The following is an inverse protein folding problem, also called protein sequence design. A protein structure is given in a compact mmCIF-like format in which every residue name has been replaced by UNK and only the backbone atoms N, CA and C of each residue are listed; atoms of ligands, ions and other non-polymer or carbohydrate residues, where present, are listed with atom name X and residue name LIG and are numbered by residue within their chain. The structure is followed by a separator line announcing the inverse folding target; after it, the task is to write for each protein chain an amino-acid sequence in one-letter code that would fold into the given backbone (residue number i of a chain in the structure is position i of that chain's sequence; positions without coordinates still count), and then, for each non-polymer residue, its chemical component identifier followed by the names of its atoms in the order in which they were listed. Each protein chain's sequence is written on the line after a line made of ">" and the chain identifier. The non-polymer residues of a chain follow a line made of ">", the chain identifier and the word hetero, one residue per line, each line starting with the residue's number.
data_IF_724302267932
#
_entry.id   IF_724302267932
#
_cell.length_a   1.000
_cell.length_b   1.000
_cell.length_c   1.000
_cell.angle_alpha   90.00
_cell.angle_beta   90.00
_cell.angle_gamma   90.00
#
_symmetry.space_group_name_H-M   'P 1'
#
loop_
_entity.id
_entity.type
_entity.pdbx_description
1 polymer ?
#
# COMPACT_ATOMS: atom_id res chain seq x y z
N UNK A 1 -13.17 -0.04 -9.64
CA UNK A 1 -11.96 -0.44 -10.79
C UNK A 1 -10.75 0.30 -10.15
N UNK A 2 -9.57 0.14 -10.17
CA UNK A 2 -8.71 0.90 -9.80
C UNK A 2 -8.26 2.20 -10.59
N UNK A 3 -7.95 3.40 -10.08
CA UNK A 3 -7.96 4.80 -11.05
C UNK A 3 -6.60 4.11 -11.76
N UNK A 4 -5.64 3.74 -11.32
CA UNK A 4 -4.33 3.68 -11.83
C UNK A 4 -4.07 1.94 -11.64
N UNK A 5 -4.19 1.64 -12.48
CA UNK A 5 -4.09 -0.21 -12.30
C UNK A 5 -2.48 -0.42 -13.13
N UNK A 6 -1.65 0.25 -13.06
CA UNK A 6 -0.49 0.18 -13.01
C UNK A 6 0.31 0.25 -12.00
N UNK A 7 0.12 1.29 -11.28
CA UNK A 7 0.40 1.73 -10.05
C UNK A 7 0.45 0.26 -8.62
N UNK A 8 -1.05 0.03 -9.24
CA UNK A 8 -1.92 -0.79 -8.50
C UNK A 8 -0.95 -2.11 -8.70
N UNK A 9 -0.55 -2.49 -9.80
CA UNK A 9 -0.13 -3.43 -10.01
C UNK A 9 1.88 -3.88 -9.27
N UNK A 10 2.38 -2.29 -9.41
CA UNK A 10 3.88 -1.99 -8.82
C UNK A 10 3.38 -2.26 -7.13
N UNK A 11 2.33 -1.92 -6.80
CA UNK A 11 2.57 -1.70 -4.97
C UNK A 11 2.23 -3.24 -4.64
N UNK A 12 1.42 -4.34 -5.45
CA UNK A 12 1.19 -5.64 -5.12
C UNK A 12 2.22 -6.03 -5.57
N UNK A 13 2.79 -6.17 -6.64
CA UNK A 13 4.43 -6.61 -6.48
C UNK A 13 5.14 -6.71 -5.53
N UNK A 14 6.22 -5.41 -4.92
CA UNK A 14 6.31 -4.84 -3.92
C UNK A 14 6.04 -5.37 -2.73
N UNK A 15 4.84 -5.35 -2.35
CA UNK A 15 4.00 -6.09 -1.31
C UNK A 15 4.31 -7.46 -0.66
N UNK A 16 3.91 -7.71 -1.76
CA UNK A 16 4.09 -9.49 -1.86
C UNK A 16 6.08 -10.11 -2.56
N UNK A 17 6.52 -8.67 -2.53
CA UNK A 17 8.14 -9.21 -2.79
C UNK A 17 8.97 -10.02 -1.69
N UNK A 18 8.38 -9.79 -0.63
CA UNK A 18 9.27 -10.75 0.90
C UNK A 18 7.73 -11.19 1.60
N UNK A 19 7.62 -12.51 1.53
CA UNK A 19 6.64 -13.16 2.47
C UNK A 19 6.84 -13.39 4.15
N UNK A 20 6.31 -12.88 4.97
CA UNK A 20 6.23 -12.10 6.46
C UNK A 20 6.51 -10.68 6.75
N UNK A 21 6.76 -10.33 6.14
CA UNK A 21 7.24 -8.77 6.16
C UNK A 21 5.87 -8.47 6.09
N UNK A 22 6.27 -6.99 7.15
CA UNK A 22 5.32 -6.19 6.96
C UNK A 22 4.93 -5.03 6.24
N UNK A 23 3.43 -5.02 5.12
CA UNK A 23 3.81 -4.03 4.04
C UNK A 23 4.21 -3.22 4.00
N UNK A 24 4.34 -2.22 5.28
CA UNK A 24 5.33 -1.08 5.62
C UNK A 24 6.93 -1.14 5.49
N UNK A 25 7.82 -2.69 5.65
CA UNK A 25 8.58 -3.00 5.74
C UNK A 25 8.88 -3.11 4.18
N UNK A 26 8.11 -3.81 2.94
CA UNK A 26 8.14 -4.13 1.45
C UNK A 26 8.10 -3.10 1.05
N UNK A 27 7.31 -1.10 1.21
CA UNK A 27 6.93 -0.87 0.39
C UNK A 27 7.77 0.58 0.74
N UNK A 28 8.77 0.73 2.32
CA UNK A 28 9.37 1.71 2.34
C UNK A 28 10.32 2.38 1.25
N UNK A 29 10.35 1.55 -0.36
CA UNK A 29 11.59 2.27 -0.80
C UNK A 29 10.66 3.29 -1.81
N UNK A 30 9.76 2.88 -1.98
CA UNK A 30 8.51 3.94 -2.61
C UNK A 30 7.84 4.89 -1.64
N UNK A 31 7.87 4.65 -0.38
CA UNK A 31 6.76 5.68 0.75
C UNK A 31 7.53 5.18 1.57
N UNK A 32 8.18 6.72 3.03
CA UNK A 32 8.56 6.63 3.90
C UNK A 32 7.28 6.01 4.52
N UNK A 33 7.71 4.63 5.84
CA UNK A 33 7.23 4.16 6.71
C UNK A 33 5.88 4.38 7.59
N UNK A 34 6.10 5.82 7.76
CA UNK A 34 5.77 7.34 8.55
C UNK A 34 4.37 7.00 7.65
N UNK A 35 4.66 7.70 6.46
CA UNK A 35 3.14 8.08 5.62
C UNK A 35 2.62 7.12 5.77
N UNK A 36 3.29 5.89 4.88
CA UNK A 36 2.39 4.62 4.53
C UNK A 36 1.29 4.28 5.83
N UNK A 37 2.29 4.27 7.65
CA UNK A 37 1.30 4.03 8.39
C UNK A 37 -0.02 4.88 8.53
N UNK A 38 0.46 5.98 8.54
CA UNK A 38 -0.66 6.89 8.37
C UNK A 38 -1.24 7.09 7.31
N UNK A 39 -0.92 6.69 6.19
CA UNK A 39 -2.49 6.30 5.35
C UNK A 39 -3.27 4.82 5.24
N UNK A 40 -2.05 3.55 5.85
CA UNK A 40 -2.92 2.66 6.19
C UNK A 40 -3.97 2.88 7.70
N UNK A 41 -3.85 3.78 8.49
CA UNK A 41 -5.00 4.19 9.62
C UNK A 41 -6.14 4.89 8.45
N UNK A 42 -5.86 5.73 8.26
CA UNK A 42 -7.02 6.65 7.52
C UNK A 42 -7.67 5.25 6.48
N UNK A 43 -7.85 4.51 6.47
CA UNK A 43 -8.26 3.76 5.29
C UNK A 43 -8.90 2.26 6.43
N UNK A 44 -8.63 2.85 7.64
CA UNK A 44 -8.90 1.47 8.61
C UNK A 44 -8.25 0.77 8.40
N UNK A 45 -6.94 0.61 7.90
CA UNK A 45 -6.09 -0.58 7.63
C UNK A 45 -5.32 -0.84 8.89
N UNK A 46 -4.82 -1.84 9.12
CA UNK A 46 -3.68 -1.92 10.16
C UNK A 46 -2.39 -1.31 9.37
N UNK A 47 -1.77 -0.55 10.56
CA UNK A 47 -0.26 -0.05 10.04
C UNK A 47 0.18 -1.62 9.68
N UNK A 48 0.29 -2.56 10.61
CA UNK A 48 1.06 -3.56 10.78
C UNK A 48 0.98 -4.56 10.01
N UNK A 49 0.22 -4.47 9.20
CA UNK A 49 -0.85 -5.61 8.43
C UNK A 49 -0.02 -6.21 7.32
N UNK A 50 0.29 -7.54 6.86
CA UNK A 50 0.79 -8.25 5.75
C UNK A 50 0.13 -7.92 4.92
N UNK A 51 0.98 -7.75 3.50
CA UNK A 51 0.17 -7.78 2.02
C UNK A 51 -0.47 -8.95 1.83
N UNK A 52 -0.95 -10.04 2.85
CA UNK A 52 -2.05 -11.16 2.06
C UNK A 52 -2.99 -10.89 3.48
N UNK A 53 -2.82 -9.44 4.20
CA UNK A 53 -3.93 -9.30 4.79
C UNK A 53 -4.95 -8.66 4.49
N UNK A 54 -4.15 -7.67 3.29
CA UNK A 54 -5.52 -6.68 2.63
C UNK A 54 -6.49 -7.32 1.86
N UNK A 55 -7.68 -7.45 1.47
CA UNK A 55 -8.30 -7.42 0.12
C UNK A 55 -8.08 -6.72 -1.07
N UNK A 56 -8.33 -7.51 -1.75
CA UNK A 56 -8.11 -6.63 -2.65
C UNK A 56 -8.65 -4.79 -3.36
N UNK A 57 -9.51 -4.54 -2.49
CA UNK A 57 -10.59 -3.70 -2.22
C UNK A 57 -9.55 -2.79 -1.48
N UNK A 58 -8.59 -2.87 -0.83
CA UNK A 58 -8.26 -2.44 0.47
C UNK A 58 -6.63 -1.55 -0.65
N UNK A 59 -6.40 -2.72 -1.26
CA UNK A 59 -5.59 -2.36 -2.53
C UNK A 59 -5.85 -1.43 -3.01
N UNK A 60 -6.69 -1.78 -3.55
CA UNK A 60 -7.20 -0.14 -4.48
C UNK A 60 -7.32 1.09 -4.02
N UNK A 61 -7.80 1.28 -2.88
CA UNK A 61 -7.78 2.05 -2.27
C UNK A 61 -6.62 2.94 -1.65
N UNK A 62 -5.65 1.52 -1.12
CA UNK A 62 -4.52 2.35 -0.80
C UNK A 62 -3.75 2.65 -2.04
N UNK A 63 -3.76 2.04 -3.69
CA UNK A 63 -3.54 2.50 -4.83
C UNK A 63 -3.49 3.83 -5.24
N UNK A 64 -5.13 4.12 -5.02
CA UNK A 64 -5.67 5.07 -5.21
C UNK A 64 -5.24 7.02 -4.44
N UNK A 65 -5.15 6.45 -3.21
CA UNK A 65 -5.07 7.37 -2.07
C UNK A 65 -3.22 7.30 -2.54
N UNK A 66 -2.53 6.74 -2.64
CA UNK A 66 -0.69 6.75 -3.30
C UNK A 66 -0.76 7.69 -4.11
N UNK A 67 -1.47 7.79 -5.36
CA UNK A 67 -1.44 8.18 -6.33
C UNK A 67 -1.77 9.88 -6.66
N UNK A 68 -3.03 9.94 -5.29
CA UNK A 68 -2.84 11.22 -5.07
C UNK A 68 -2.33 11.98 -4.22
N UNK A 69 -1.57 11.22 -3.50
CA UNK A 69 -0.54 12.05 -2.86
C UNK A 69 0.95 12.06 -3.48
N UNK A 70 1.00 11.79 -4.26
CA UNK A 70 2.40 11.59 -5.08
C UNK A 70 2.13 12.91 -6.48
N UNK A 71 1.51 14.02 -5.83
CA UNK A 71 1.23 15.08 -7.03
C UNK A 71 1.47 16.57 -6.28
N UNK A 72 2.44 16.43 -5.15
CA UNK A 72 2.56 18.13 -4.24
C UNK A 72 4.12 18.30 -5.17
#
# INVERSE_FOLDING_TARGET
>A
PARHPRHLETLIKLGFASRRKMLRNNLKTLIPSDALSQLLEQLNLDPQARAENLSLHQWIALSDRLSETNHC
#
